data_IF_715466758896
#
_entry.id   IF_715466758896
#
_cell.length_a   1.000
_cell.length_b   1.000
_cell.length_c   1.000
_cell.angle_alpha   90.00
_cell.angle_beta   90.00
_cell.angle_gamma   90.00
#
_symmetry.space_group_name_H-M   'P 1'
#
loop_
_entity.id
_entity.type
_entity.pdbx_description
1 polymer ?
#
# COMPACT_ATOMS: atom_id res chain seq x y z
N UNK A 1 44.23 16.74 -18.83
CA UNK A 1 43.49 15.50 -18.95
C UNK A 1 43.35 15.53 -17.54
N UNK A 2 41.91 15.29 -17.67
CA UNK A 2 41.14 15.07 -16.08
C UNK A 2 41.35 14.38 -15.44
N UNK A 3 41.16 14.67 -14.32
CA UNK A 3 41.95 13.97 -12.90
C UNK A 3 40.07 12.88 -12.80
N UNK A 4 40.54 11.75 -12.93
CA UNK A 4 39.80 10.61 -12.60
C UNK A 4 38.88 11.03 -11.23
N UNK A 5 37.83 10.75 -11.25
CA UNK A 5 36.94 11.19 -10.43
C UNK A 5 36.38 9.34 -10.14
N UNK A 6 36.93 9.03 -9.15
CA UNK A 6 36.65 7.28 -8.63
C UNK A 6 35.07 7.19 -7.84
N UNK A 7 34.11 7.52 -9.21
CA UNK A 7 32.84 7.90 -8.60
C UNK A 7 32.35 6.43 -7.56
N UNK A 8 32.57 6.39 -6.23
CA UNK A 8 32.32 5.14 -5.61
C UNK A 8 30.81 4.80 -5.45
N UNK A 9 30.54 3.56 -6.30
CA UNK A 9 29.33 2.83 -6.61
C UNK A 9 28.61 2.36 -5.43
N UNK A 10 28.41 3.39 -4.59
CA UNK A 10 27.03 3.17 -3.43
C UNK A 10 25.94 2.58 -4.58
N UNK A 11 25.55 1.66 -4.72
CA UNK A 11 24.38 0.82 -5.07
C UNK A 11 23.27 2.19 -5.10
N UNK A 12 22.89 2.99 -5.45
CA UNK A 12 21.65 3.73 -5.93
C UNK A 12 20.69 2.77 -5.89
N UNK A 13 19.93 2.92 -4.65
CA UNK A 13 18.43 2.06 -4.53
C UNK A 13 17.31 3.02 -5.90
N UNK A 14 17.57 2.57 -7.25
CA UNK A 14 17.39 3.02 -7.98
C UNK A 14 15.43 3.14 -7.89
N UNK A 15 14.68 4.10 -7.33
CA UNK A 15 13.44 3.98 -7.17
C UNK A 15 12.18 3.73 -8.54
N UNK A 16 12.05 2.21 -8.55
CA UNK A 16 11.28 2.30 -9.92
C UNK A 16 9.55 2.26 -10.05
N UNK A 17 9.71 3.61 -10.70
CA UNK A 17 7.80 4.20 -10.60
C UNK A 17 7.16 3.26 -11.40
N UNK A 18 8.03 2.13 -12.38
CA UNK A 18 7.13 1.68 -13.42
C UNK A 18 5.89 0.65 -12.50
N UNK A 19 5.49 0.59 -11.32
CA UNK A 19 4.81 -0.29 -10.62
C UNK A 19 3.76 0.48 -10.78
N UNK A 20 4.22 1.91 -10.34
CA UNK A 20 2.54 2.98 -10.12
C UNK A 20 2.67 3.05 -11.32
N UNK A 21 2.90 3.30 -12.44
CA UNK A 21 2.99 3.53 -13.77
C UNK A 21 1.49 2.44 -14.57
N UNK A 22 2.19 0.89 -14.48
CA UNK A 22 1.16 -0.11 -14.38
C UNK A 22 0.17 -0.01 -13.84
N UNK A 23 -0.10 -0.02 -12.26
CA UNK A 23 -0.93 0.31 -11.98
C UNK A 23 -2.00 0.53 -12.68
N UNK A 24 -1.74 2.23 -12.60
CA UNK A 24 -2.65 3.38 -13.14
C UNK A 24 -2.89 2.86 -14.24
N UNK A 25 -2.37 2.73 -15.28
CA UNK A 25 -2.51 2.24 -16.34
C UNK A 25 -3.72 0.93 -16.45
N UNK A 26 -2.98 0.19 -15.69
CA UNK A 26 -4.59 -0.94 -15.77
C UNK A 26 -5.73 -0.72 -15.26
N UNK A 27 -5.48 0.48 -14.24
CA UNK A 27 -6.97 1.24 -13.25
C UNK A 27 -7.43 2.20 -14.85
N UNK A 28 -6.95 2.98 -15.18
CA UNK A 28 -7.96 3.23 -16.55
C UNK A 28 -8.60 2.53 -17.72
N UNK A 29 -7.20 1.61 -17.94
CA UNK A 29 -7.34 0.55 -18.78
C UNK A 29 -8.39 -0.36 -18.89
N UNK A 30 -8.69 -0.74 -17.58
CA UNK A 30 -10.12 -1.66 -17.15
C UNK A 30 -11.19 -0.53 -16.83
N UNK A 31 -10.86 0.34 -16.63
CA UNK A 31 -12.78 1.23 -16.35
C UNK A 31 -13.27 1.43 -17.82
N UNK A 32 -11.79 1.55 -18.79
CA UNK A 32 -12.38 1.71 -20.07
C UNK A 32 -12.74 0.88 -21.33
N UNK A 33 -12.16 -0.21 -20.86
CA UNK A 33 -12.88 -1.79 -21.20
C UNK A 33 -14.47 -2.12 -20.70
N UNK A 34 -13.90 -1.60 -19.21
CA UNK A 34 -15.55 -1.86 -18.47
C UNK A 34 -16.46 -1.25 -19.28
N UNK A 35 -16.53 -0.17 -19.91
CA UNK A 35 -17.42 0.58 -20.94
C UNK A 35 -17.50 -0.04 -22.29
N UNK A 36 -16.47 -0.69 -22.61
CA UNK A 36 -16.70 -1.69 -23.73
C UNK A 36 -17.56 -3.22 -23.45
N UNK A 37 -17.47 -3.50 -22.57
CA UNK A 37 -17.99 -5.41 -22.64
C UNK A 37 -19.21 -5.20 -21.57
N UNK A 38 -19.94 -3.63 -21.60
CA UNK A 38 -21.45 -3.71 -21.36
C UNK A 38 -22.09 -4.61 -22.49
N UNK A 39 -21.20 -4.71 -23.84
CA UNK A 39 -21.79 -5.78 -24.79
C UNK A 39 -21.42 -6.89 -24.91
N UNK A 40 -20.98 -7.54 -23.65
CA UNK A 40 -21.14 -9.37 -23.01
C UNK A 40 -19.92 -9.73 -23.70
N UNK A 41 -18.82 -9.98 -22.26
CA UNK A 41 -18.13 -11.35 -22.36
C UNK A 41 -17.69 -11.27 -21.04
N UNK A 42 -17.48 -12.38 -20.40
CA UNK A 42 -17.64 -12.63 -18.98
C UNK A 42 -15.90 -13.79 -18.70
N UNK A 43 -15.18 -12.61 -18.92
CA UNK A 43 -13.71 -12.85 -18.53
C UNK A 43 -13.02 -12.26 -17.79
N UNK A 44 -13.10 -11.87 -16.55
CA UNK A 44 -12.59 -10.99 -15.64
C UNK A 44 -12.91 -10.94 -14.52
N UNK A 45 -12.72 -12.09 -13.73
CA UNK A 45 -12.98 -12.50 -12.21
C UNK A 45 -12.16 -12.09 -11.03
N UNK A 46 -11.18 -11.43 -11.65
CA UNK A 46 -11.32 -10.34 -10.63
C UNK A 46 -11.15 -8.84 -10.15
N UNK A 47 -12.42 -8.28 -11.34
CA UNK A 47 -12.87 -7.14 -11.75
C UNK A 47 -14.85 -7.55 -10.99
N UNK A 48 -15.11 -7.93 -10.14
CA UNK A 48 -16.52 -7.89 -10.50
C UNK A 48 -17.37 -6.86 -10.08
N UNK A 49 -18.12 -6.73 -11.29
CA UNK A 49 -19.16 -5.44 -10.85
C UNK A 49 -19.81 -5.86 -9.35
N UNK A 50 -20.02 -6.44 -8.61
CA UNK A 50 -20.50 -6.80 -7.04
C UNK A 50 -19.62 -5.92 -6.03
N UNK A 51 -18.14 -5.98 -6.26
CA UNK A 51 -17.18 -5.50 -5.54
C UNK A 51 -16.84 -4.23 -5.49
N UNK A 52 -16.73 -3.45 -7.19
CA UNK A 52 -17.58 -1.69 -7.06
C UNK A 52 -18.59 -1.22 -6.87
N UNK A 53 -19.91 -1.94 -6.54
CA UNK A 53 -20.99 -1.81 -6.34
C UNK A 53 -20.94 -2.18 -4.66
N UNK A 54 -20.67 -2.76 -4.01
CA UNK A 54 -20.13 -2.60 -2.58
C UNK A 54 -19.89 -1.92 -2.40
N UNK A 55 -18.87 -1.20 -2.48
CA UNK A 55 -18.06 -0.05 -2.17
C UNK A 55 -18.91 0.61 -2.68
N UNK A 56 -19.44 1.47 -3.60
CA UNK A 56 -20.19 2.42 -4.14
C UNK A 56 -21.02 2.55 -2.96
N UNK A 57 -21.76 1.62 -2.83
CA UNK A 57 -22.66 1.91 -1.57
C UNK A 57 -22.28 1.67 -0.08
N UNK A 58 -21.29 1.75 0.64
CA UNK A 58 -20.53 2.21 1.42
C UNK A 58 -19.62 3.31 1.26
N UNK A 59 -19.17 3.77 0.56
CA UNK A 59 -18.16 5.31 0.09
C UNK A 59 -19.05 6.31 -0.89
N UNK A 60 -20.08 6.06 -1.22
CA UNK A 60 -20.36 6.41 -2.35
C UNK A 60 -19.84 7.52 -3.64
N UNK A 61 -18.86 6.88 -3.47
CA UNK A 61 -17.61 7.17 -4.80
C UNK A 61 -17.30 5.81 -5.80
N UNK A 62 -17.53 5.59 -6.63
CA UNK A 62 -16.88 4.61 -8.13
C UNK A 62 -15.73 5.12 -8.23
N UNK A 63 -14.52 4.10 -8.27
CA UNK A 63 -13.22 4.31 -8.72
C UNK A 63 -12.67 4.45 -9.93
N UNK A 64 -12.50 5.88 -9.79
CA UNK A 64 -11.98 7.14 -10.71
C UNK A 64 -10.42 7.01 -10.63
N UNK A 65 -9.54 6.26 -10.02
CA UNK A 65 -7.90 5.72 -10.45
C UNK A 65 -7.22 7.07 -9.94
N UNK A 66 -7.92 7.99 -9.46
CA UNK A 66 -7.39 8.78 -8.64
C UNK A 66 -6.15 8.61 -7.51
N UNK A 67 -6.35 8.03 -6.65
CA UNK A 67 -5.47 7.22 -5.81
C UNK A 67 -4.29 6.89 -6.53
N UNK A 68 -4.65 5.93 -7.69
CA UNK A 68 -3.41 5.48 -8.70
C UNK A 68 -2.39 6.65 -9.00
N UNK A 69 -2.82 7.45 -9.63
CA UNK A 69 -2.37 8.86 -9.86
C UNK A 69 -1.34 9.65 -8.92
N UNK A 70 -2.44 9.60 -8.02
CA UNK A 70 -1.39 10.19 -6.29
C UNK A 70 -0.34 9.20 -6.22
N UNK A 71 0.05 8.14 -6.27
CA UNK A 71 0.53 6.86 -6.23
C UNK A 71 2.08 7.07 -7.07
N UNK A 72 1.89 7.60 -7.92
CA UNK A 72 2.49 7.52 -9.16
C UNK A 72 3.25 9.34 -9.33
N UNK A 73 2.15 9.90 -8.49
CA UNK A 73 2.90 11.47 -8.59
C UNK A 73 3.97 11.70 -7.58
N UNK A 74 3.37 11.07 -6.32
CA UNK A 74 4.67 11.01 -5.22
C UNK A 74 5.50 9.89 -5.51
N UNK A 75 5.62 8.75 -5.99
CA UNK A 75 6.68 8.09 -6.42
C UNK A 75 7.68 9.19 -7.88
N UNK A 76 7.24 10.28 -8.07
CA UNK A 76 7.74 10.79 -9.45
C UNK A 76 8.55 12.01 -8.47
N UNK A 77 7.99 12.30 -7.40
CA UNK A 77 8.23 12.99 -6.46
C UNK A 77 9.66 12.95 -5.57
N UNK A 78 9.86 11.74 -5.33
CA UNK A 78 10.80 10.98 -4.86
C UNK A 78 12.12 10.91 -5.48
N UNK A 79 11.56 10.59 -6.99
CA UNK A 79 12.63 10.64 -8.00
C UNK A 79 13.39 11.61 -8.46
N UNK A 80 12.84 13.07 -8.36
CA UNK A 80 13.53 14.19 -8.81
C UNK A 80 14.41 14.96 -7.39
N UNK A 81 13.94 14.42 -5.96
CA UNK A 81 14.67 14.69 -4.63
C UNK A 81 15.97 14.37 -5.22
N UNK A 82 16.81 14.36 -4.37
CA UNK A 82 18.57 14.57 -4.10
C UNK A 82 18.49 12.90 -3.22
N UNK A 83 19.45 12.06 -3.96
CA UNK A 83 19.49 10.56 -3.39
C UNK A 83 19.27 10.18 -2.22
N UNK A 84 20.40 11.66 -1.16
CA UNK A 84 20.36 11.02 0.38
C UNK A 84 19.28 11.53 0.85
N UNK A 85 18.12 12.49 0.40
CA UNK A 85 16.87 12.54 1.05
C UNK A 85 15.74 11.98 0.85
N UNK A 86 15.40 11.03 -0.55
CA UNK A 86 15.13 9.59 -0.87
C UNK A 86 15.36 9.03 0.01
N UNK A 87 16.27 8.46 0.36
CA UNK A 87 17.18 7.18 0.88
C UNK A 87 16.39 7.78 2.49
N UNK A 88 16.47 8.67 2.81
CA UNK A 88 15.76 9.02 4.46
C UNK A 88 13.90 8.58 4.34
N UNK A 89 13.27 9.22 3.24
CA UNK A 89 12.20 9.68 3.02
C UNK A 89 11.84 7.83 3.05
N UNK A 90 12.53 6.90 2.19
CA UNK A 90 12.11 5.27 2.33
C UNK A 90 12.38 4.59 3.71
N UNK A 91 13.28 5.14 4.06
CA UNK A 91 13.17 4.39 5.78
C UNK A 91 12.37 4.73 6.75
N UNK A 92 11.83 5.73 6.62
CA UNK A 92 10.87 6.42 7.52
C UNK A 92 9.70 5.98 6.61
N UNK A 93 9.07 5.28 5.56
CA UNK A 93 8.04 4.85 4.94
C UNK A 93 8.43 3.85 5.75
N UNK A 94 9.41 2.58 5.06
CA UNK A 94 9.53 1.81 5.81
C UNK A 94 9.22 1.11 7.22
N UNK A 95 9.47 2.12 8.28
CA UNK A 95 9.28 2.22 9.79
C UNK A 95 7.99 2.53 10.04
N UNK A 96 7.18 3.57 9.32
CA UNK A 96 5.70 3.79 9.54
C UNK A 96 5.40 2.54 8.74
N UNK A 97 5.41 1.96 7.97
CA UNK A 97 4.62 0.87 7.50
C UNK A 97 4.89 -0.55 8.55
N UNK A 98 5.89 -0.52 8.89
CA UNK A 98 6.27 -2.10 10.17
C UNK A 98 5.60 -1.30 11.01
N UNK A 99 4.94 0.19 11.64
CA UNK A 99 4.25 0.60 12.88
C UNK A 99 2.82 -0.11 12.98
N UNK A 100 2.10 0.25 11.23
CA UNK A 100 0.90 -0.41 10.51
C UNK A 100 0.54 -1.50 10.59
N UNK A 101 1.31 -2.34 11.37
CA UNK A 101 0.82 -3.83 11.16
C UNK A 101 -0.57 -3.63 11.83
N UNK A 102 -1.40 -4.78 11.19
CA UNK A 102 -3.07 -5.26 12.33
C UNK A 102 -2.67 -5.43 13.37
N UNK A 103 -1.40 -6.09 13.93
CA UNK A 103 -1.31 -7.53 14.37
C UNK A 103 0.21 -6.56 15.49
N UNK A 104 -0.19 -6.14 16.53
CA UNK A 104 1.11 -5.78 17.37
C UNK A 104 0.96 -7.34 18.04
N UNK A 105 2.17 -7.57 18.49
CA UNK A 105 2.37 -8.59 18.99
C UNK A 105 2.92 -8.16 20.86
N UNK A 106 2.27 -8.46 21.25
CA UNK A 106 2.31 -8.22 22.98
C UNK A 106 3.30 -8.94 23.25
N UNK A 107 3.97 -8.30 24.54
CA UNK A 107 4.91 -9.12 25.18
C UNK A 107 4.05 -10.49 26.38
N UNK A 108 4.76 -10.94 26.85
CA UNK A 108 4.06 -12.05 27.63
C UNK A 108 3.14 -11.58 28.99
N UNK A 109 3.83 -10.47 29.30
CA UNK A 109 3.48 -9.93 30.89
C UNK A 109 2.16 -9.07 30.22
N UNK A 110 2.45 -8.45 29.02
CA UNK A 110 1.44 -7.67 28.67
C UNK A 110 0.30 -8.39 28.34
N UNK A 111 0.26 -9.50 27.76
CA UNK A 111 -0.78 -10.79 27.12
C UNK A 111 -1.26 -11.10 28.54
N UNK A 112 -0.86 -11.58 30.07
CA UNK A 112 -1.33 -12.12 30.46
C UNK A 112 -2.04 -10.64 31.41
N UNK A 113 -1.54 -9.99 31.64
CA UNK A 113 -2.49 -8.47 32.05
C UNK A 113 -3.67 -8.32 31.66
N UNK A 114 -4.13 -8.33 30.38
CA UNK A 114 -4.77 -8.28 29.44
C UNK A 114 -6.22 -9.38 29.89
N UNK A 115 -5.17 -10.58 29.34
CA UNK A 115 -6.48 -11.46 30.06
C UNK A 115 -6.45 -12.14 30.97
N UNK A 116 -6.35 -11.49 31.85
CA UNK A 116 -6.56 -11.90 33.50
C UNK A 116 -8.02 -10.46 33.57
N UNK A 117 -7.74 -9.49 33.10
CA UNK A 117 -8.72 -8.10 32.67
C UNK A 117 -9.97 -8.76 32.01
N UNK A 118 -9.81 -9.15 30.99
CA UNK A 118 -10.59 -9.71 30.41
C UNK A 118 -11.65 -10.83 30.87
N UNK A 119 -10.59 -11.67 31.33
CA UNK A 119 -10.94 -13.31 31.00
C UNK A 119 -10.95 -14.06 32.60
N UNK A 120 -10.38 -12.82 33.86
CA UNK A 120 -10.00 -13.36 35.06
C UNK A 120 -11.39 -14.17 35.97
N UNK A 121 -12.54 -13.85 35.41
CA UNK A 121 -14.08 -14.10 36.10
C UNK A 121 -14.06 -15.45 36.12
N UNK A 122 -13.48 -15.86 35.04
CA UNK A 122 -13.58 -17.29 34.30
C UNK A 122 -12.83 -18.24 35.36
N UNK A 123 -11.67 -17.61 36.00
CA UNK A 123 -11.08 -18.31 36.81
C UNK A 123 -11.58 -18.42 37.86
N UNK A 124 -12.69 -17.86 38.90
CA UNK A 124 -12.96 -18.04 39.74
C UNK A 124 -13.90 -19.66 39.72
N UNK A 125 -13.56 -20.48 40.54
CA UNK A 125 -14.18 -22.07 40.66
C UNK A 125 -15.97 -22.11 40.99
N UNK A 126 -16.10 -20.73 41.86
CA UNK A 126 -17.12 -20.80 42.30
C UNK A 126 -18.68 -19.70 41.73
N UNK A 127 -18.22 -19.05 40.94
CA UNK A 127 -19.10 -18.69 40.15
C UNK A 127 -20.19 -19.29 39.66
#
# INVERSE_FOLDING_TARGET
MSSENEDSSSVRRRVSCTKCFDALWFCYWMSRWSNITSNGDDTGNDLAPFYQMQQYYRVGKLDDCTKKFSDLFDCLSLKTKRASEAERILEEQEKAAAEKHIWIMRTQEEAVSHWNETFGHLEDPNS
#
